data_IF_412069903388
#
_entry.id   IF_412069903388
#
_cell.length_a   1.000
_cell.length_b   1.000
_cell.length_c   1.000
_cell.angle_alpha   90.00
_cell.angle_beta   90.00
_cell.angle_gamma   90.00
#
_symmetry.space_group_name_H-M   'P 1'
#
loop_
_entity.id
_entity.type
_entity.pdbx_description
1 polymer ?
#
# COMPACT_ATOMS: atom_id res chain seq x y z
N UNK A 1 -33.42 0.72 -7.33
CA UNK A 1 -32.04 0.59 -7.88
C UNK A 1 -31.10 -0.18 -7.82
N UNK A 2 -30.63 -1.24 -8.50
CA UNK A 2 -29.82 -2.41 -8.87
C UNK A 2 -28.48 -1.45 -8.19
N UNK A 3 -28.09 -1.77 -7.25
CA UNK A 3 -26.27 -1.41 -6.73
C UNK A 3 -25.57 -2.56 -8.15
N UNK A 4 -25.50 -1.94 -8.81
CA UNK A 4 -24.05 -2.59 -9.58
C UNK A 4 -23.21 -2.43 -8.94
N UNK A 5 -22.87 -3.48 -8.56
CA UNK A 5 -21.64 -3.89 -7.74
C UNK A 5 -20.40 -3.41 -8.45
N UNK A 6 -19.39 -2.31 -8.13
CA UNK A 6 -18.59 -2.35 -9.19
C UNK A 6 -17.11 -3.02 -8.88
N UNK A 7 -17.73 -4.52 -8.58
CA UNK A 7 -16.27 -5.17 -8.11
C UNK A 7 -16.12 -5.89 -9.02
N UNK A 8 -14.27 -5.68 -9.27
CA UNK A 8 -14.22 -6.44 -10.74
C UNK A 8 -12.85 -7.71 -10.13
N UNK A 9 -12.26 -8.17 -10.92
CA UNK A 9 -11.12 -9.54 -10.77
C UNK A 9 -10.33 -9.46 -11.87
N UNK A 10 -9.29 -8.92 -11.54
CA UNK A 10 -7.69 -9.25 -12.88
C UNK A 10 -7.79 -10.83 -12.36
N UNK A 11 -8.12 -11.14 -13.13
CA UNK A 11 -6.94 -12.89 -13.16
C UNK A 11 -5.41 -12.70 -13.91
N UNK A 12 -4.75 -13.00 -12.97
CA UNK A 12 -3.15 -12.90 -12.88
C UNK A 12 -2.48 -14.39 -12.63
N UNK A 13 -1.43 -14.43 -12.86
CA UNK A 13 -0.45 -15.57 -12.85
C UNK A 13 -0.42 -16.22 -11.27
N UNK A 14 -1.20 -15.56 -9.89
CA UNK A 14 -0.99 -16.06 -8.98
C UNK A 14 -1.94 -15.91 -8.50
N UNK A 15 -3.20 -15.40 -8.73
CA UNK A 15 -4.56 -15.58 -8.38
C UNK A 15 -4.98 -14.39 -8.82
N UNK A 16 -6.21 -14.34 -8.50
CA UNK A 16 -7.26 -12.90 -8.84
C UNK A 16 -6.91 -11.44 -8.28
N UNK A 17 -6.81 -10.65 -8.65
CA UNK A 17 -6.58 -9.68 -8.12
C UNK A 17 -7.92 -8.87 -8.41
N UNK A 18 -8.77 -8.19 -6.99
CA UNK A 18 -9.50 -7.84 -6.53
C UNK A 18 -9.51 -6.05 -7.04
N UNK A 19 -9.94 -5.62 -7.78
CA UNK A 19 -10.41 -4.12 -7.90
C UNK A 19 -11.49 -3.49 -7.77
N UNK A 20 -11.62 -2.11 -7.43
CA UNK A 20 -13.08 -1.32 -7.71
C UNK A 20 -12.34 -0.54 -9.01
N UNK A 21 -13.51 -0.07 -10.13
CA UNK A 21 -13.47 1.30 -10.93
C UNK A 21 -14.63 2.29 -10.63
N UNK A 22 -13.94 3.51 -10.72
CA UNK A 22 -15.65 4.35 -9.94
C UNK A 22 -15.21 5.81 -10.94
N UNK A 23 -16.11 6.32 -11.50
CA UNK A 23 -15.82 7.87 -12.09
C UNK A 23 -15.67 7.77 -13.29
N UNK A 24 -15.46 8.77 -14.57
CA UNK A 24 -14.59 9.61 -15.89
C UNK A 24 -13.69 10.30 -15.48
N UNK A 25 -12.64 9.97 -16.44
CA UNK A 25 -12.04 11.02 -16.53
C UNK A 25 -10.14 10.57 -16.62
N UNK A 26 -9.40 10.92 -16.63
CA UNK A 26 -8.13 10.56 -16.47
C UNK A 26 -7.90 9.69 -15.69
N UNK A 27 -7.01 8.59 -15.61
CA UNK A 27 -6.55 7.33 -14.77
C UNK A 27 -6.21 7.75 -13.45
N UNK A 28 -6.53 6.93 -12.39
CA UNK A 28 -5.49 7.52 -11.17
C UNK A 28 -5.83 5.69 -10.49
N UNK A 29 -4.90 5.36 -10.02
CA UNK A 29 -4.82 4.08 -9.89
C UNK A 29 -4.51 4.30 -7.84
N UNK A 30 -5.22 3.81 -7.04
CA UNK A 30 -5.24 3.84 -5.00
C UNK A 30 -4.29 2.48 -4.96
N UNK A 31 -3.43 2.29 -4.55
CA UNK A 31 -2.90 1.43 -4.11
C UNK A 31 -1.94 1.33 -2.42
N UNK A 32 -2.91 0.57 -1.74
CA UNK A 32 -2.83 0.44 0.02
C UNK A 32 -1.73 -0.17 0.59
N UNK A 33 -1.19 0.44 1.76
CA UNK A 33 0.04 -0.45 1.92
C UNK A 33 0.03 -1.80 2.28
N UNK A 34 1.05 -2.19 2.78
CA UNK A 34 1.35 -4.13 2.42
C UNK A 34 1.63 -4.50 4.31
N UNK A 35 0.03 -4.76 4.61
CA UNK A 35 0.39 -4.98 5.81
C UNK A 35 -0.77 -6.10 6.24
N UNK A 36 -0.65 -7.08 6.60
CA UNK A 36 -2.09 -7.65 6.84
C UNK A 36 -3.17 -7.04 7.51
N UNK A 37 -4.20 -7.47 6.87
CA UNK A 37 -5.29 -6.38 6.94
C UNK A 37 -5.54 -5.40 5.83
N UNK A 38 -4.50 -5.00 5.79
CA UNK A 38 -4.82 -3.61 4.87
C UNK A 38 -5.43 -3.65 3.65
N UNK A 39 -6.28 -3.26 2.88
CA UNK A 39 -6.89 -3.38 1.50
C UNK A 39 -6.91 -2.11 0.81
N UNK A 40 -7.80 -1.57 -0.06
CA UNK A 40 -8.19 -1.11 -0.78
C UNK A 40 -9.41 -0.03 0.08
N UNK A 41 -9.88 -0.45 1.28
CA UNK A 41 -10.75 0.26 2.04
C UNK A 41 -10.04 1.17 2.59
N UNK A 42 -8.29 1.59 2.35
CA UNK A 42 -7.93 2.82 2.95
C UNK A 42 -8.44 3.64 2.57
N UNK A 43 -9.02 3.77 1.16
CA UNK A 43 -9.23 4.24 -0.09
C UNK A 43 -10.50 5.29 0.56
N UNK A 44 -11.70 4.80 1.39
CA UNK A 44 -12.76 4.76 0.92
C UNK A 44 -13.32 6.34 1.72
N UNK A 45 -12.40 6.98 2.25
CA UNK A 45 -12.71 8.46 2.64
C UNK A 45 -12.67 9.87 1.43
N UNK A 46 -11.67 9.54 0.07
CA UNK A 46 -11.36 10.10 -0.56
C UNK A 46 -12.02 9.65 -2.12
N UNK A 47 -11.79 7.96 -2.54
CA UNK A 47 -12.46 7.84 -3.39
C UNK A 47 -13.46 8.22 -3.89
N UNK A 48 -14.69 8.62 -3.72
CA UNK A 48 -16.01 9.39 -4.96
C UNK A 48 -15.54 10.60 -4.36
N UNK A 49 -14.84 11.26 -3.93
CA UNK A 49 -13.84 12.83 -4.19
C UNK A 49 -13.71 12.66 -5.15
N UNK A 50 -12.41 12.03 -5.56
CA UNK A 50 -11.69 12.17 -6.65
C UNK A 50 -12.38 11.24 -8.07
N UNK A 51 -13.62 10.41 -8.04
CA UNK A 51 -14.32 9.36 -8.89
C UNK A 51 -15.14 11.10 -9.53
N UNK A 52 -15.38 12.43 -8.90
CA UNK A 52 -15.95 13.25 -9.41
C UNK A 52 -15.14 13.51 -11.16
N UNK A 53 -13.80 13.71 -10.64
CA UNK A 53 -13.12 13.93 -12.23
C UNK A 53 -11.72 13.31 -12.51
N UNK A 54 -11.56 12.27 -11.94
CA UNK A 54 -10.68 10.92 -12.50
C UNK A 54 -11.57 9.24 -12.55
N UNK A 55 -11.37 8.72 -13.64
CA UNK A 55 -11.51 6.99 -13.51
C UNK A 55 -10.41 6.52 -12.24
N UNK A 56 -11.02 6.50 -11.48
CA UNK A 56 -10.41 5.99 -9.88
C UNK A 56 -10.35 4.39 -10.24
N UNK A 57 -9.25 3.64 -9.96
CA UNK A 57 -9.05 2.43 -9.89
C UNK A 57 -8.58 2.08 -8.08
N UNK A 58 -9.19 1.43 -7.54
CA UNK A 58 -8.80 1.11 -6.16
C UNK A 58 -8.07 -0.67 -6.16
N UNK A 59 -6.97 -0.95 -6.26
CA UNK A 59 -6.69 -2.31 -6.08
C UNK A 59 -6.65 -3.02 -4.73
N UNK A 60 -6.84 -4.23 -4.45
CA UNK A 60 -6.33 -5.27 -3.58
C UNK A 60 -4.96 -5.36 -4.23
N UNK A 61 -3.66 -5.38 -3.01
CA UNK A 61 -2.64 -6.40 -3.82
C UNK A 61 -2.88 -7.92 -3.26
N UNK A 62 -2.28 -8.76 -4.26
CA UNK A 62 -1.90 -10.25 -4.01
C UNK A 62 -1.71 -10.20 -1.91
N UNK A 63 -2.33 -11.21 -1.93
CA UNK A 63 -2.48 -11.78 -0.29
C UNK A 63 -3.06 -10.94 0.39
N UNK A 64 -3.84 -9.56 -0.02
CA UNK A 64 -4.30 -8.70 0.75
C UNK A 64 -5.91 -8.66 0.37
N UNK A 65 -6.38 -7.99 1.37
CA UNK A 65 -7.97 -7.68 1.48
C UNK A 65 -8.92 -8.70 0.76
N UNK A 66 -9.77 -8.53 -0.41
CA UNK A 66 -10.45 -9.63 -1.00
C UNK A 66 -9.78 -10.38 -2.17
N UNK A 67 -8.23 -9.44 -3.05
CA UNK A 67 -7.71 -10.63 -3.61
C UNK A 67 -7.42 -12.24 -3.08
N UNK A 68 -6.75 -12.79 -3.94
CA UNK A 68 -6.52 -14.24 -3.56
C UNK A 68 -5.35 -13.96 -2.71
N UNK A 69 -5.62 -15.03 -1.67
CA UNK A 69 -4.07 -15.31 -1.30
C UNK A 69 -3.66 -16.77 -0.98
N UNK A 70 -1.96 -16.56 -1.90
CA UNK A 70 -1.87 -17.56 -2.50
C UNK A 70 -0.34 -18.21 -1.64
N UNK A 71 -0.45 -19.33 -1.49
CA UNK A 71 1.31 -20.04 -0.88
C UNK A 71 1.96 -19.81 -1.54
N UNK A 72 2.41 -18.36 -1.79
CA UNK A 72 3.89 -18.43 -2.30
C UNK A 72 4.84 -17.31 -1.40
N UNK A 73 6.32 -17.28 -1.82
CA UNK A 73 7.04 -15.77 -1.17
C UNK A 73 6.39 -14.62 -2.03
N UNK A 74 5.52 -14.09 -0.71
CA UNK A 74 5.83 -12.27 -1.24
C UNK A 74 6.87 -11.56 -1.17
N UNK A 75 7.75 -11.34 -2.24
CA UNK A 75 8.40 -10.26 -2.81
C UNK A 75 8.20 -8.86 -3.43
N UNK A 76 8.75 -7.97 -3.41
CA UNK A 76 9.19 -7.13 -4.54
C UNK A 76 8.62 -7.22 -5.54
N UNK A 77 9.19 -7.68 -6.24
CA UNK A 77 9.17 -8.51 -7.74
C UNK A 77 8.03 -8.43 -8.01
N UNK A 78 6.79 -9.47 -7.02
CA UNK A 78 5.66 -9.97 -7.47
C UNK A 78 4.70 -8.64 -7.42
N UNK A 79 4.75 -7.67 -6.35
CA UNK A 79 4.29 -6.66 -6.71
C UNK A 79 4.73 -5.61 -7.88
N UNK A 80 5.80 -5.50 -8.28
CA UNK A 80 6.17 -4.84 -9.27
C UNK A 80 5.70 -5.24 -10.66
N UNK A 81 5.41 -6.72 -10.78
CA UNK A 81 4.98 -7.15 -11.73
C UNK A 81 3.45 -6.90 -12.08
N UNK A 82 2.77 -7.29 -10.94
CA UNK A 82 1.78 -7.26 -10.72
C UNK A 82 1.25 -5.66 -11.03
N UNK A 83 1.77 -4.37 -10.57
CA UNK A 83 1.06 -3.32 -10.69
C UNK A 83 1.43 -3.03 -12.30
N UNK A 84 2.53 -3.80 -12.95
CA UNK A 84 2.70 -2.96 -14.42
C UNK A 84 1.61 -3.66 -15.25
N UNK A 85 1.31 -5.27 -15.29
CA UNK A 85 0.68 -6.14 -15.43
C UNK A 85 -0.84 -5.39 -15.46
N UNK A 86 -1.29 -4.24 -14.12
CA UNK A 86 -2.60 -4.68 -13.90
C UNK A 86 -2.75 -2.97 -14.66
N UNK A 87 -1.77 -2.13 -14.97
CA UNK A 87 -1.78 -0.99 -15.78
C UNK A 87 -1.91 -0.83 -17.02
N UNK A 88 -1.06 -1.79 -17.69
CA UNK A 88 -1.31 -2.31 -18.93
C UNK A 88 -2.17 -3.07 -19.09
N UNK A 89 -3.03 -4.17 -18.56
CA UNK A 89 -4.22 -4.99 -19.34
C UNK A 89 -5.56 -4.09 -18.60
N UNK A 90 -5.30 -4.01 -17.28
CA UNK A 90 -6.80 -2.84 -16.99
C UNK A 90 -6.86 -1.71 -16.93
N UNK A 91 -6.05 -0.84 -16.91
CA UNK A 91 -6.11 0.53 -17.28
C UNK A 91 -5.78 0.84 -18.87
N UNK A 92 -4.80 0.25 -19.13
CA UNK A 92 -4.65 0.26 -20.88
C UNK A 92 -3.77 1.56 -21.05
N UNK A 93 -3.69 2.44 -20.26
CA UNK A 93 -3.22 3.99 -20.64
C UNK A 93 -2.18 4.47 -19.30
N UNK A 94 -1.40 5.40 -20.00
CA UNK A 94 -0.19 6.73 -18.96
C UNK A 94 -1.22 6.91 -17.67
N UNK A 95 -0.84 6.16 -16.46
CA UNK A 95 -1.62 6.91 -14.95
C UNK A 95 -0.99 7.29 -14.42
N UNK A 96 -1.49 8.13 -13.19
CA UNK A 96 -1.20 8.65 -11.79
C UNK A 96 -1.66 7.50 -10.44
N UNK A 97 -0.83 7.73 -10.36
CA UNK A 97 -0.66 6.96 -9.21
C UNK A 97 -0.51 7.10 -7.50
N UNK A 98 -1.41 6.70 -6.78
CA UNK A 98 -1.20 6.92 -5.13
C UNK A 98 -1.07 5.88 -4.55
N UNK A 99 -0.01 5.67 -3.97
CA UNK A 99 0.46 4.37 -3.05
C UNK A 99 0.75 5.26 -1.52
N UNK A 100 0.18 4.20 -0.41
CA UNK A 100 0.60 4.38 0.80
C UNK A 100 1.60 3.34 1.13
N UNK A 101 2.58 3.61 2.42
CA UNK A 101 3.69 3.02 3.21
C UNK A 101 4.42 2.13 1.77
N UNK A 102 4.75 0.40 1.86
CA UNK A 102 5.08 -0.14 1.65
C UNK A 102 5.34 -0.17 -0.13
N UNK A 103 4.29 0.13 -0.58
CA UNK A 103 3.66 -0.36 -1.84
C UNK A 103 4.14 1.11 -2.79
N UNK A 104 4.23 2.63 -2.23
CA UNK A 104 5.64 3.50 -2.77
C UNK A 104 6.48 3.09 -3.44
N UNK A 105 7.45 1.83 -2.68
CA UNK A 105 8.65 1.74 -2.90
C UNK A 105 8.55 0.25 -4.52
N UNK A 106 7.62 -0.55 -4.58
CA UNK A 106 7.09 -1.05 -5.51
C UNK A 106 6.75 -0.34 -7.00
N UNK A 107 5.97 0.93 -6.44
CA UNK A 107 5.34 1.57 -7.58
C UNK A 107 6.41 2.32 -8.05
N UNK A 108 7.37 2.82 -6.87
CA UNK A 108 9.12 3.82 -7.78
C UNK A 108 9.76 2.25 -8.63
N UNK A 109 9.77 1.10 -8.10
CA UNK A 109 10.42 0.34 -8.93
C UNK A 109 9.79 0.00 -10.26
N UNK A 110 8.56 -0.37 -10.58
CA UNK A 110 7.65 -0.74 -11.78
C UNK A 110 8.10 0.67 -12.37
N UNK A 111 7.79 1.93 -12.08
CA UNK A 111 7.84 3.02 -12.43
C UNK A 111 9.20 3.18 -13.45
N UNK A 112 10.19 2.92 -12.35
CA UNK A 112 11.81 2.98 -12.69
C UNK A 112 11.96 2.12 -14.42
N UNK A 113 11.22 0.30 -14.36
CA UNK A 113 11.48 -0.24 -15.05
C UNK A 113 10.73 -0.05 -16.38
N UNK A 114 9.47 0.76 -16.52
CA UNK A 114 8.66 1.06 -17.44
C UNK A 114 7.88 2.77 -17.16
N UNK A 115 8.66 3.02 -17.26
CA UNK A 115 8.32 4.64 -17.52
C UNK A 115 6.92 5.23 -17.69
N UNK A 116 6.79 4.71 -19.39
CA UNK A 116 5.94 4.95 -19.97
C UNK A 116 4.00 4.39 -19.64
N UNK A 117 4.26 3.78 -18.40
CA UNK A 117 2.71 3.44 -17.75
C UNK A 117 2.40 4.09 -16.66
N UNK A 118 3.41 5.14 -15.89
CA UNK A 118 2.98 6.02 -15.17
C UNK A 118 2.84 7.53 -15.49
N UNK A 119 2.34 8.52 -14.84
CA UNK A 119 2.53 9.91 -14.95
C UNK A 119 2.90 10.60 -13.78
N UNK A 120 2.02 10.73 -12.97
CA UNK A 120 2.78 11.51 -11.66
C UNK A 120 2.59 9.85 -10.39
N UNK A 121 3.49 10.03 -9.67
CA UNK A 121 3.18 9.26 -8.46
C UNK A 121 3.12 10.79 -7.14
N UNK A 122 2.09 9.99 -6.35
CA UNK A 122 2.24 10.34 -5.02
C UNK A 122 2.45 9.43 -3.98
N UNK A 123 3.17 9.60 -2.69
CA UNK A 123 3.75 8.50 -1.74
C UNK A 123 3.16 8.74 -0.79
N UNK A 124 2.37 8.26 0.14
CA UNK A 124 2.22 8.52 1.61
C UNK A 124 2.93 8.05 2.46
N UNK A 125 3.19 8.60 3.17
CA UNK A 125 4.67 8.00 4.48
C UNK A 125 5.12 6.52 4.00
N UNK A 126 5.88 6.85 2.73
CA UNK A 126 6.61 5.70 2.27
C UNK A 126 7.96 5.12 3.23
N UNK A 127 8.33 4.32 3.56
CA UNK A 127 9.50 3.62 4.12
C UNK A 127 10.61 4.09 4.01
N UNK A 128 11.52 4.18 5.46
CA UNK A 128 12.45 4.67 5.44
C UNK A 128 13.80 3.65 4.09
N UNK A 129 14.65 4.41 3.25
CA UNK A 129 15.28 3.59 2.26
C UNK A 129 16.27 2.64 3.19
N UNK A 130 16.89 3.18 4.79
CA UNK A 130 17.51 2.31 5.62
C UNK A 130 16.26 0.73 5.29
N UNK A 131 15.44 0.75 5.39
CA UNK A 131 14.47 -0.20 6.03
C UNK A 131 14.71 -1.12 4.61
N UNK A 132 14.45 -0.23 3.82
CA UNK A 132 14.35 -0.98 1.96
C UNK A 132 14.96 -1.84 1.30
N UNK A 133 16.91 -1.25 1.78
CA UNK A 133 18.09 -1.99 2.33
C UNK A 133 17.87 -3.37 2.45
N UNK A 134 17.16 -3.43 4.00
CA UNK A 134 17.59 -4.42 4.68
C UNK A 134 16.88 -5.63 3.94
N UNK A 135 17.73 -6.93 3.71
CA UNK A 135 17.59 -7.73 2.75
C UNK A 135 17.73 -9.29 3.53
N UNK A 136 16.83 -10.07 3.45
CA UNK A 136 16.58 -11.11 4.22
C UNK A 136 17.86 -12.19 4.79
N UNK A 137 18.29 -12.18 5.91
CA UNK A 137 19.23 -12.91 6.23
C UNK A 137 19.23 -14.94 6.58
N UNK A 138 19.58 -15.50 7.25
CA UNK A 138 19.81 -16.71 7.42
C UNK A 138 18.88 -16.54 9.10
N UNK A 139 18.74 -15.47 9.88
CA UNK A 139 17.71 -15.83 10.97
C UNK A 139 16.17 -15.21 10.03
N UNK A 140 16.37 -14.77 9.20
CA UNK A 140 15.25 -14.04 8.53
C UNK A 140 14.27 -14.93 7.81
N UNK A 141 15.29 -16.00 7.14
CA UNK A 141 14.89 -17.24 6.56
C UNK A 141 14.42 -18.45 7.44
N UNK A 142 14.89 -19.01 8.36
CA UNK A 142 14.68 -19.83 9.42
C UNK A 142 12.99 -19.08 10.04
N UNK A 143 13.11 -17.65 10.64
CA UNK A 143 11.80 -17.39 10.59
C UNK A 143 10.64 -17.53 9.76
N UNK A 144 10.75 -17.15 8.41
CA UNK A 144 10.18 -17.68 7.35
C UNK A 144 9.01 -18.81 7.14
N UNK A 145 10.52 -20.00 7.92
CA UNK A 145 9.78 -21.32 7.54
C UNK A 145 9.58 -21.78 8.63
N UNK A 146 9.47 -21.43 10.15
CA UNK A 146 8.86 -21.41 11.42
C UNK A 146 7.03 -21.04 10.72
N UNK A 147 7.19 -19.64 10.50
CA UNK A 147 6.09 -19.41 10.43
C UNK A 147 4.89 -19.50 9.34
N UNK A 148 5.81 -20.10 8.39
CA UNK A 148 4.87 -21.12 7.41
C UNK A 148 4.57 -22.41 7.63
N UNK A 149 4.91 -22.90 9.06
CA UNK A 149 4.57 -24.16 9.75
C UNK A 149 3.31 -24.16 9.13
N UNK A 150 2.07 -25.01 9.35
CA UNK A 150 0.71 -24.97 8.65
C UNK A 150 0.25 -24.75 10.10
N UNK A 151 0.17 -25.65 11.48
CA UNK A 151 -0.71 -25.04 12.58
C UNK A 151 -0.16 -24.20 13.54
N UNK A 152 1.49 -23.97 13.47
CA UNK A 152 2.35 -23.06 14.31
C UNK A 152 1.94 -21.86 13.66
N UNK A 153 2.57 -21.73 12.30
CA UNK A 153 2.83 -20.50 11.65
C UNK A 153 0.98 -20.05 11.44
N UNK A 154 -0.10 -20.73 11.82
CA UNK A 154 -1.52 -20.32 11.53
C UNK A 154 -1.36 -19.30 12.91
N UNK A 155 -1.65 -20.52 13.91
CA UNK A 155 -1.46 -19.92 15.33
C UNK A 155 -1.06 -18.73 15.79
N UNK A 156 0.26 -18.33 15.49
CA UNK A 156 0.62 -17.10 15.21
C UNK A 156 0.72 -16.51 14.82
N UNK A 157 -0.08 -16.48 13.35
CA UNK A 157 -0.58 -15.56 12.69
C UNK A 157 -1.90 -15.11 13.57
N UNK A 158 -2.71 -15.86 13.31
CA UNK A 158 -4.30 -15.25 14.25
C UNK A 158 -3.89 -14.68 15.66
N UNK A 159 -3.06 -15.18 16.73
CA UNK A 159 -2.32 -13.83 17.54
C UNK A 159 -2.16 -12.58 17.01
N UNK A 160 -1.05 -12.58 16.45
CA UNK A 160 -0.73 -11.22 15.88
C UNK A 160 -2.13 -10.29 14.78
N UNK A 161 -3.04 -11.17 14.02
CA UNK A 161 -4.15 -10.15 13.61
C UNK A 161 -5.27 -10.00 14.76
N UNK A 162 -5.36 -10.75 16.00
CA UNK A 162 -6.34 -10.55 16.77
C UNK A 162 -7.21 -9.24 16.59
N UNK A 163 -8.25 -9.11 17.51
CA UNK A 163 -9.06 -7.88 17.39
C UNK A 163 -8.02 -6.72 18.18
N UNK A 164 -7.78 -7.69 19.65
CA UNK A 164 -7.22 -6.45 20.04
C UNK A 164 -5.57 -5.51 19.74
N UNK A 165 -4.84 -6.55 18.93
CA UNK A 165 -3.67 -6.52 18.14
C UNK A 165 -3.95 -5.20 17.15
N UNK A 166 -5.13 -6.24 16.25
CA UNK A 166 -5.81 -4.80 15.14
C UNK A 166 -6.04 -3.77 15.82
N UNK A 167 -6.51 -3.65 16.79
CA UNK A 167 -7.07 -2.10 17.61
C UNK A 167 -6.21 -0.90 17.74
N UNK A 168 -4.75 -2.11 18.95
CA UNK A 168 -3.83 -1.33 19.58
C UNK A 168 -2.83 -0.83 18.22
N UNK A 169 -2.57 -1.77 16.78
CA UNK A 169 -2.42 -1.00 15.82
C UNK A 169 -2.67 -0.04 15.25
N UNK A 170 -3.96 0.21 15.02
CA UNK A 170 -4.63 1.89 14.95
C UNK A 170 -4.53 2.62 15.98
N UNK A 171 -4.31 2.79 17.50
CA UNK A 171 -4.45 3.59 18.50
C UNK A 171 -2.59 3.99 18.69
N UNK A 172 -1.81 3.18 18.28
CA UNK A 172 -0.79 3.33 18.90
C UNK A 172 0.26 3.80 17.46
N UNK A 173 0.23 3.34 16.16
CA UNK A 173 0.67 3.72 14.98
C UNK A 173 0.09 3.83 14.15
N UNK A 174 -1.46 4.14 14.03
CA UNK A 174 -1.84 4.14 12.51
C UNK A 174 -2.56 5.69 12.73
N UNK A 175 -3.14 6.10 13.93
CA UNK A 175 -3.97 7.34 13.95
C UNK A 175 -2.78 8.49 15.08
N UNK A 176 -3.04 9.72 14.48
CA UNK A 176 -2.36 10.75 15.74
C UNK A 176 -3.35 10.59 16.61
N UNK A 177 -4.55 10.73 16.88
CA UNK A 177 -5.48 10.65 17.85
C UNK A 177 -6.32 9.34 17.73
N UNK A 178 -6.14 8.79 19.42
CA UNK A 178 -6.52 7.47 19.30
C UNK A 178 -8.34 7.46 19.93
N UNK A 179 -8.73 8.51 19.91
CA UNK A 179 -9.92 8.59 20.22
C UNK A 179 -10.39 8.91 19.01
N UNK A 180 -10.05 9.13 17.90
CA UNK A 180 -10.57 9.27 16.29
C UNK A 180 -10.66 8.22 15.72
N UNK A 181 -9.89 6.97 16.13
CA UNK A 181 -9.77 5.73 15.58
C UNK A 181 -11.38 5.54 15.24
N UNK A 182 -11.44 5.15 13.76
CA UNK A 182 -12.37 5.03 12.88
C UNK A 182 -12.64 3.31 13.52
N UNK A 183 -13.64 2.74 13.89
CA UNK A 183 -14.25 1.58 13.91
C UNK A 183 -14.81 0.66 12.76
N UNK A 184 -15.00 0.92 11.86
CA UNK A 184 -15.07 0.75 10.59
C UNK A 184 -13.92 0.36 9.71
N UNK A 185 -12.84 1.09 9.80
CA UNK A 185 -11.72 1.02 9.37
C UNK A 185 -11.12 -0.61 9.93
N UNK A 186 -10.61 -0.24 11.59
CA UNK A 186 -10.35 -1.07 11.96
C UNK A 186 -11.06 -2.84 11.78
N UNK A 187 -12.16 -2.81 11.63
CA UNK A 187 -13.16 -4.14 11.63
C UNK A 187 -12.51 -4.04 10.15
N UNK A 188 -12.58 -3.35 9.40
CA UNK A 188 -12.08 -4.19 8.03
C UNK A 188 -10.86 -4.25 7.56
N UNK A 189 -10.10 -3.97 8.54
CA UNK A 189 -8.43 -4.45 8.59
C UNK A 189 -8.91 -5.95 9.31
N UNK A 190 -9.86 -5.73 10.24
CA UNK A 190 -9.49 -7.41 10.91
C UNK A 190 -10.16 -8.45 9.98
N UNK A 191 -11.41 -8.19 8.93
CA UNK A 191 -12.17 -8.68 8.57
C UNK A 191 -11.22 -9.07 7.07
N UNK A 192 -10.29 -8.66 6.72
CA UNK A 192 -9.31 -8.25 5.56
C UNK A 192 -8.18 -9.84 6.23
N UNK A 193 -7.73 -9.54 7.36
CA UNK A 193 -7.03 -10.46 7.64
C UNK A 193 -7.03 -11.61 7.79
N UNK A 194 -8.46 -11.77 8.37
CA UNK A 194 -9.42 -13.07 8.69
C UNK A 194 -9.53 -13.59 7.05
N UNK A 195 -9.85 -13.21 6.14
CA UNK A 195 -10.54 -13.39 5.06
C UNK A 195 -8.89 -14.43 3.93
N UNK A 196 -9.28 -15.79 3.81
CA UNK A 196 -8.00 -16.29 3.37
C UNK A 196 -7.63 -17.44 4.16
N UNK A 197 -8.49 -17.56 5.22
CA UNK A 197 -8.18 -18.32 6.06
C UNK A 197 -6.41 -18.45 6.22
N UNK A 198 -5.73 -20.10 6.28
CA UNK A 198 -4.50 -20.83 7.02
C UNK A 198 -3.74 -19.81 5.96
N UNK A 199 -3.57 -19.53 4.30
CA UNK A 199 -2.91 -18.70 3.42
C UNK A 199 -2.85 -17.56 3.41
N UNK A 200 -3.49 -17.06 4.56
CA UNK A 200 -2.76 -15.30 4.92
C UNK A 200 -1.59 -14.86 5.93
N UNK A 201 -1.12 -16.69 6.33
CA UNK A 201 0.29 -16.50 7.47
C UNK A 201 1.66 -16.35 6.16
N UNK A 202 1.37 -16.71 4.64
CA UNK A 202 2.31 -16.30 3.93
C UNK A 202 2.92 -15.14 3.13
N UNK A 203 1.77 -13.99 3.36
CA UNK A 203 2.17 -12.97 3.24
C UNK A 203 2.92 -12.59 4.35
N UNK A 204 2.40 -12.70 5.94
CA UNK A 204 2.85 -12.65 6.65
C UNK A 204 4.47 -12.78 7.11
N UNK A 205 4.59 -14.23 6.87
CA UNK A 205 5.93 -15.06 6.73
C UNK A 205 6.96 -13.79 6.05
N UNK A 206 6.31 -13.34 5.10
CA UNK A 206 6.98 -12.82 4.04
C UNK A 206 7.51 -11.15 4.29
N UNK A 207 6.57 -10.65 4.85
CA UNK A 207 6.81 -9.18 5.82
C UNK A 207 8.08 -9.57 6.81
N UNK A 208 7.74 -10.23 7.85
CA UNK A 208 8.62 -10.50 9.00
C UNK A 208 9.91 -10.45 8.69
N UNK A 209 9.85 -11.35 7.43
CA UNK A 209 11.58 -12.08 6.71
C UNK A 209 12.15 -10.71 5.94
N UNK A 210 11.30 -9.50 5.72
CA UNK A 210 11.83 -8.64 4.83
C UNK A 210 12.11 -9.16 3.39
N UNK A 211 11.50 -10.35 3.05
CA UNK A 211 11.00 -10.41 0.99
C UNK A 211 10.28 -9.62 0.55
N UNK A 212 9.92 -8.73 0.79
CA UNK A 212 9.20 -7.49 0.16
C UNK A 212 9.77 -5.89 0.30
N UNK A 213 11.14 -6.09 0.74
CA UNK A 213 11.70 -5.20 0.54
C UNK A 213 12.89 -5.12 -0.03
N UNK A 214 12.87 -3.81 -0.91
CA UNK A 214 13.49 -3.55 -2.20
C UNK A 214 14.55 -2.00 -1.88
N UNK A 215 15.68 -2.35 -2.58
CA UNK A 215 16.23 -1.27 -2.59
C UNK A 215 16.01 -0.09 -3.84
N UNK A 216 15.42 1.20 -3.59
CA UNK A 216 14.97 1.87 -4.72
C UNK A 216 15.91 2.66 -4.67
N UNK A 217 16.91 3.27 -3.62
CA UNK A 217 17.89 4.02 -4.18
C UNK A 217 18.55 4.83 -5.56
N UNK A 218 18.74 3.23 -6.67
CA UNK A 218 19.16 3.67 -7.77
C UNK A 218 17.60 4.25 -8.80
N UNK A 219 16.69 3.71 -8.33
CA UNK A 219 15.54 3.91 -8.84
C UNK A 219 14.88 5.85 -9.15
N UNK A 220 15.32 5.53 -8.06
CA UNK A 220 14.63 7.29 -7.37
C UNK A 220 15.72 8.33 -7.88
N UNK A 221 16.89 7.66 -7.92
CA UNK A 221 18.04 9.02 -8.55
C UNK A 221 18.00 9.00 -10.33
N UNK A 222 17.44 7.79 -11.00
CA UNK A 222 17.14 7.44 -12.55
C UNK A 222 15.87 8.30 -12.53
N UNK A 223 14.93 8.31 -11.58
CA UNK A 223 13.26 8.74 -12.29
C UNK A 223 13.52 10.51 -12.35
N UNK A 224 12.67 10.84 -13.47
CA UNK A 224 12.66 12.01 -14.37
C UNK A 224 10.88 12.07 -14.08
N UNK A 225 9.99 11.68 -13.87
CA UNK A 225 8.60 11.54 -12.63
C UNK A 225 8.43 12.67 -12.09
N UNK A 226 7.56 13.68 -11.99
CA UNK A 226 6.65 13.87 -10.67
C UNK A 226 6.43 13.09 -9.86
N UNK A 227 7.40 13.36 -8.24
CA UNK A 227 7.11 12.48 -7.42
C UNK A 227 6.69 13.54 -6.51
N UNK A 228 5.54 13.57 -5.82
CA UNK A 228 5.09 14.01 -4.28
C UNK A 228 4.74 12.93 -2.91
N UNK A 229 5.64 13.37 -2.09
CA UNK A 229 5.34 13.11 -0.92
C UNK A 229 4.59 13.40 -0.44
N UNK A 230 3.68 13.13 0.81
CA UNK A 230 2.38 12.97 1.47
C UNK A 230 2.40 12.83 3.12
N UNK A 231 3.43 13.61 3.95
CA UNK A 231 3.83 12.98 5.01
C UNK A 231 2.31 13.39 6.34
N UNK A 232 2.50 12.51 7.19
CA UNK A 232 1.58 12.71 8.50
C UNK A 232 2.66 13.88 9.60
N UNK A 233 2.30 14.43 10.03
CA UNK A 233 3.33 15.43 10.61
C UNK A 233 3.61 14.53 12.20
N UNK A 234 3.37 13.47 12.44
CA UNK A 234 3.64 12.56 13.53
C UNK A 234 4.07 11.87 13.53
N UNK A 235 4.04 11.13 11.93
CA UNK A 235 5.08 9.56 11.77
C UNK A 235 6.19 9.84 12.20
N UNK A 236 6.55 8.62 12.69
CA UNK A 236 7.96 8.44 13.47
C UNK A 236 9.25 8.57 12.19
N UNK A 237 10.09 9.46 12.58
CA UNK A 237 11.06 9.51 12.14
C UNK A 237 10.33 10.16 10.16
N UNK A 238 9.49 10.21 10.09
CA UNK A 238 8.77 10.53 8.92
C UNK A 238 9.58 11.90 8.26
N UNK A 239 10.37 13.09 9.32
CA UNK A 239 11.04 13.85 8.36
C UNK A 239 12.60 13.54 7.71
N UNK A 240 13.02 12.97 8.64
CA UNK A 240 14.32 11.96 8.28
C UNK A 240 14.36 11.39 7.33
N UNK A 241 13.12 10.90 7.01
CA UNK A 241 12.71 9.50 5.54
C UNK A 241 12.73 10.45 4.65
N UNK A 242 11.59 11.71 4.33
CA UNK A 242 11.41 12.47 3.19
C UNK A 242 12.84 13.21 3.30
N UNK A 243 13.86 13.46 3.95
CA UNK A 243 14.74 14.11 3.63
C UNK A 243 16.22 13.13 2.72
N UNK A 244 15.81 11.55 3.49
CA UNK A 244 16.52 11.10 2.30
C UNK A 244 16.07 10.94 1.03
N UNK A 245 14.59 10.64 1.00
CA UNK A 245 14.17 10.29 -0.26
C UNK A 245 14.65 11.94 -1.42
N UNK A 246 14.40 12.96 -0.64
CA UNK A 246 14.54 14.40 -1.14
C UNK A 246 16.14 14.09 -1.96
N UNK A 247 17.00 13.88 -0.94
CA UNK A 247 18.85 14.07 -0.82
C UNK A 247 19.04 12.91 -2.26
N UNK A 248 17.91 11.83 -2.20
CA UNK A 248 18.38 10.99 -3.44
C UNK A 248 17.07 11.54 -4.86
N UNK A 249 16.60 12.28 -4.69
CA UNK A 249 16.10 12.86 -5.78
C UNK A 249 15.23 14.51 -5.55
N UNK A 250 16.27 15.60 -6.00
CA UNK A 250 15.79 16.69 -5.31
C UNK A 250 14.78 17.50 -6.15
N UNK A 251 13.99 16.76 -6.83
CA UNK A 251 12.60 17.09 -7.43
C UNK A 251 11.50 16.24 -6.95
N UNK A 252 11.97 15.89 -5.49
CA UNK A 252 10.79 15.28 -4.86
C UNK A 252 9.83 16.50 -4.36
N UNK A 253 8.75 16.86 -3.67
CA UNK A 253 7.94 17.55 -3.48
C UNK A 253 7.40 17.24 -1.95
N UNK A 254 7.48 17.95 -0.86
CA UNK A 254 6.73 17.21 0.64
C UNK A 254 5.67 18.16 1.04
N UNK A 255 4.62 17.50 1.22
CA UNK A 255 3.98 18.32 1.99
C UNK A 255 3.55 17.56 3.52
N UNK A 256 3.52 18.04 4.39
CA UNK A 256 3.30 17.38 6.14
C UNK A 256 1.98 18.26 6.43
N UNK A 257 0.88 17.09 6.65
CA UNK A 257 -0.60 17.22 7.05
C UNK A 257 -0.20 16.95 8.44
N UNK A 258 -0.84 18.16 9.34
CA UNK A 258 -1.16 18.85 10.51
C UNK A 258 -1.70 17.63 11.17
N UNK A 259 -1.65 17.59 12.55
CA UNK A 259 -2.54 16.50 13.53
C UNK A 259 -3.06 15.22 12.92
N UNK A 260 -2.32 14.45 11.85
CA UNK A 260 -2.34 13.18 11.05
C UNK A 260 -0.85 12.49 11.60
N UNK A 261 -0.67 10.95 11.40
CA UNK A 261 -0.02 9.88 11.48
C UNK A 261 0.06 9.23 10.38
N UNK A 262 -0.07 7.67 10.15
CA UNK A 262 0.65 6.97 9.23
C UNK A 262 -0.77 6.80 8.06
N UNK A 263 -2.07 7.23 8.18
CA UNK A 263 -3.15 7.40 7.07
C UNK A 263 -3.54 8.88 7.16
N UNK A 264 -2.63 9.78 6.71
CA UNK A 264 -2.80 11.37 6.69
C UNK A 264 -4.51 11.38 5.67
N UNK A 265 -5.05 10.31 4.77
CA UNK A 265 -5.90 10.23 3.78
C UNK A 265 -7.37 9.84 4.61
N UNK A 266 -7.17 9.34 5.50
CA UNK A 266 -8.14 8.98 6.37
C UNK A 266 -8.65 9.98 7.97
N UNK A 267 -7.35 10.21 8.55
CA UNK A 267 -7.90 11.20 9.51
C UNK A 267 -7.32 12.23 9.37
N UNK A 268 -7.47 13.34 7.69
CA UNK A 268 -7.73 14.76 7.12
C UNK A 268 -8.04 14.41 6.32
N UNK A 269 -8.72 14.03 5.44
CA UNK A 269 -9.29 13.36 4.35
C UNK A 269 -9.81 14.71 3.12
N UNK A 270 -9.75 15.66 4.21
CA UNK A 270 -10.27 17.11 2.94
C UNK A 270 -8.78 17.45 2.56
N UNK A 271 -8.06 17.74 3.54
CA UNK A 271 -6.46 18.33 4.10
C UNK A 271 -5.71 17.75 2.38
N UNK A 272 -6.00 16.20 2.71
CA UNK A 272 -5.46 15.08 1.68
C UNK A 272 -5.52 15.44 0.52
N UNK A 273 -7.02 15.48 0.18
CA UNK A 273 -7.98 16.19 -1.46
C UNK A 273 -6.99 17.55 -1.64
N UNK A 274 -6.61 18.54 -1.28
CA UNK A 274 -6.41 19.86 -1.43
C UNK A 274 -4.51 19.43 -2.16
N UNK A 275 -4.26 18.65 -1.45
CA UNK A 275 -2.70 18.06 -1.88
C UNK A 275 -3.12 16.87 -3.40
N UNK A 276 -3.94 16.73 -3.46
CA UNK A 276 -4.10 15.69 -4.67
C UNK A 276 -4.38 16.50 -5.52
N UNK A 277 -5.40 17.79 -5.69
CA UNK A 277 -5.84 18.73 -6.72
C UNK A 277 -4.53 19.64 -6.83
N UNK A 278 -3.87 20.18 -5.89
CA UNK A 278 -2.10 20.98 -6.01
C UNK A 278 -1.21 20.24 -7.03
N UNK A 279 -1.08 18.57 -6.76
CA UNK A 279 -0.36 17.96 -7.69
C UNK A 279 -0.83 17.50 -8.88
N UNK A 280 -2.28 16.58 -8.98
CA UNK A 280 -2.67 16.47 -10.30
C UNK A 280 -3.14 17.15 -11.18
#
# INVERSE_FOLDING_TARGET
MLHISNDNYFEWRFGNIYYTKKGTGSPILLIHDTLPGASGYEWSKIEDELAIDHTVYTVDLLGCGRSDKSSITYTNFVYVQMISDFIKKIIGQKTDVIASGFSGSFVTMACHNEKELFNKIMLVNPPSLTQLKQMPNRKDRLLKAALEIPIFGTLVYHMIVSRDNINNLFIEKMYYNPFHVDNQMSDAYYEAAHKGGYYTRFLYSSLAAKYININICHALKALDNSIYIVEGETEPNGKAVTDDYCASNPAIEVSVLKETKHLPHVEAPEAFLEQVKIFF
#
